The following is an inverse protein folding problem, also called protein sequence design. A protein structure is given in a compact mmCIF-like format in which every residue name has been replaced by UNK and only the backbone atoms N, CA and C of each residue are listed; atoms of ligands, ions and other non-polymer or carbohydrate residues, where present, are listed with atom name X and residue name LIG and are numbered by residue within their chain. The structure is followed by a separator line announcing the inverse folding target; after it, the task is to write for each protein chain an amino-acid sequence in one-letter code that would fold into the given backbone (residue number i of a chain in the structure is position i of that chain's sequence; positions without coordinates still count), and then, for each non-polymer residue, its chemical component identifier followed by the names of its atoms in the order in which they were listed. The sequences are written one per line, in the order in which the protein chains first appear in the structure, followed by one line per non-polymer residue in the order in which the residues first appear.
data_IF_687696938518
#
_entry.id   IF_687696938518
#
_cell.length_a   1.000
_cell.length_b   1.000
_cell.length_c   1.000
_cell.angle_alpha   90.00
_cell.angle_beta   90.00
_cell.angle_gamma   90.00
#
_symmetry.space_group_name_H-M   'P 1'
#
loop_
_entity.id
_entity.type
_entity.pdbx_description
1 polymer ?
#
# COMPACT_ATOMS: atom_id res chain seq x y z
N UNK A 1 14.12 2.53 -11.20
CA UNK A 1 12.24 3.01 -11.23
C UNK A 1 11.65 2.41 -11.96
N UNK A 2 12.07 1.53 -13.46
CA UNK A 2 11.01 0.58 -13.98
C UNK A 2 10.56 -0.38 -13.03
N UNK A 3 11.71 -1.44 -12.21
CA UNK A 3 11.58 -1.90 -11.15
C UNK A 3 10.84 -1.82 -10.03
N UNK A 4 10.82 -0.78 -9.81
CA UNK A 4 9.50 -0.15 -8.64
C UNK A 4 8.53 0.20 -9.08
N UNK A 5 8.27 0.69 -10.27
CA UNK A 5 7.05 0.50 -11.11
C UNK A 5 6.25 -0.23 -11.03
N UNK A 6 6.98 -1.65 -11.89
CA UNK A 6 6.61 -2.96 -11.65
C UNK A 6 6.07 -3.34 -10.44
N UNK A 7 6.73 -3.50 -9.73
CA UNK A 7 6.50 -3.61 -8.14
C UNK A 7 4.88 -3.30 -7.92
N UNK A 8 5.06 -1.61 -7.66
CA UNK A 8 4.02 -0.95 -7.22
C UNK A 8 2.57 -1.60 -7.63
N UNK A 9 2.75 -2.32 -8.99
CA UNK A 9 1.35 -2.69 -10.12
C UNK A 9 0.84 -3.44 -9.82
N UNK A 10 1.72 -4.59 -9.79
CA UNK A 10 1.78 -5.95 -8.45
C UNK A 10 1.36 -5.67 -7.09
N UNK A 11 1.06 -4.44 -6.41
CA UNK A 11 1.39 -4.52 -5.12
C UNK A 11 0.38 -3.97 -5.10
N UNK A 12 -0.34 -2.86 -5.85
CA UNK A 12 -1.42 -2.03 -5.90
C UNK A 12 -2.61 -2.73 -6.19
N UNK A 13 -2.29 -4.31 -7.61
CA UNK A 13 -3.06 -4.96 -8.21
C UNK A 13 -3.84 -6.11 -6.59
N UNK A 14 -3.10 -6.13 -5.95
CA UNK A 14 -3.35 -7.60 -4.47
C UNK A 14 -4.04 -6.92 -3.98
N UNK A 15 -3.63 -5.30 -3.22
CA UNK A 15 -4.00 -4.68 -2.53
C UNK A 15 -5.83 -4.48 -2.47
N UNK A 16 -5.71 -4.07 -3.51
CA UNK A 16 -7.64 -3.80 -4.30
C UNK A 16 -7.90 -5.13 -4.16
N UNK A 17 -7.49 -6.32 -3.54
CA UNK A 17 -8.37 -7.40 -3.07
C UNK A 17 -8.63 -7.64 -1.98
N UNK A 18 -7.87 -6.90 -0.99
CA UNK A 18 -7.92 -7.12 0.09
C UNK A 18 -8.42 -6.35 1.04
N UNK A 19 -9.43 -6.44 2.04
CA UNK A 19 -10.19 -5.94 3.19
C UNK A 19 -9.65 -4.81 3.87
N UNK A 20 -8.35 -5.13 4.35
CA UNK A 20 -7.62 -4.48 5.43
C UNK A 20 -6.02 -4.61 4.47
N UNK A 21 -5.33 -3.17 5.44
CA UNK A 21 -3.92 -3.66 5.11
C UNK A 21 -2.99 -3.11 6.75
N UNK A 22 -2.33 -4.06 6.62
CA UNK A 22 -1.45 -3.46 8.30
C UNK A 22 0.32 -3.21 7.54
N UNK A 23 -0.36 -1.58 8.34
CA UNK A 23 1.34 -0.79 8.02
C UNK A 23 2.21 -0.93 8.95
N UNK A 24 3.06 -1.66 8.61
CA UNK A 24 4.06 -1.86 9.39
C UNK A 24 5.32 -0.47 9.76
N UNK A 25 5.79 -0.37 11.20
CA UNK A 25 6.39 0.33 11.80
C UNK A 25 7.10 1.01 10.94
N UNK A 26 7.72 2.34 11.03
CA UNK A 26 8.19 3.43 9.94
C UNK A 26 7.83 2.81 8.52
N UNK A 27 6.39 2.98 8.29
CA UNK A 27 5.77 3.10 6.93
C UNK A 27 6.05 4.48 5.99
N UNK A 28 5.89 5.42 7.38
CA UNK A 28 6.56 7.06 6.83
C UNK A 28 7.73 7.34 5.66
N UNK A 29 8.59 5.82 5.90
CA UNK A 29 10.03 6.56 5.28
C UNK A 29 9.92 5.21 4.08
N UNK A 30 8.78 4.61 3.51
CA UNK A 30 8.60 4.04 2.39
C UNK A 30 7.54 4.85 1.53
N UNK A 31 8.04 4.72 0.51
CA UNK A 31 7.51 5.39 -0.52
C UNK A 31 6.32 4.82 -1.38
N UNK A 32 7.00 3.11 -1.51
CA UNK A 32 5.55 2.62 -1.48
C UNK A 32 4.14 2.38 -0.44
N UNK A 33 4.70 2.32 0.94
CA UNK A 33 3.97 2.46 1.73
C UNK A 33 2.96 3.25 1.69
N UNK A 34 3.58 4.71 1.71
CA UNK A 34 2.32 5.32 1.36
C UNK A 34 1.87 5.93 0.75
N UNK A 35 2.22 5.30 -0.74
CA UNK A 35 1.31 4.78 -1.67
C UNK A 35 -0.03 3.90 -1.54
N UNK A 36 0.46 2.80 -1.15
CA UNK A 36 -0.42 2.07 -0.59
C UNK A 36 -1.47 2.33 0.06
N UNK A 37 -0.95 3.43 1.51
CA UNK A 37 -1.80 4.06 2.16
C UNK A 37 -3.10 4.71 1.78
N UNK A 38 -2.80 5.73 0.44
CA UNK A 38 -3.24 6.34 -0.17
C UNK A 38 -4.26 5.38 -1.03
N UNK A 39 -3.93 5.01 -1.54
CA UNK A 39 -5.14 3.93 -2.23
C UNK A 39 -5.84 3.05 -1.35
N UNK A 40 -5.48 2.92 -0.24
CA UNK A 40 -6.38 1.91 0.64
C UNK A 40 -7.33 2.79 1.09
N UNK A 41 -6.93 3.73 1.59
CA UNK A 41 -7.79 5.24 2.35
C UNK A 41 -8.71 4.86 1.41
N UNK A 42 -8.83 6.03 -0.39
CA UNK A 42 -9.58 6.19 -1.11
C UNK A 42 -10.53 4.92 -1.34
N UNK A 43 -9.95 3.92 -1.21
CA UNK A 43 -10.75 2.63 -2.05
C UNK A 43 -11.29 1.86 -0.48
N UNK A 44 -11.70 2.65 0.12
CA UNK A 44 -12.56 2.28 1.93
C UNK A 44 -11.39 0.97 2.48
N UNK A 45 -10.41 0.55 1.91
CA UNK A 45 -10.19 -0.69 2.30
C UNK A 45 -9.41 -0.44 3.88
N UNK A 46 -9.48 -1.27 4.76
CA UNK A 46 -9.74 -0.62 6.19
C UNK A 46 -7.92 -0.76 7.02
N UNK A 47 -7.72 0.38 7.53
CA UNK A 47 -6.12 0.62 7.58
C UNK A 47 -5.89 0.17 9.18
N UNK A 48 -4.61 -0.60 9.24
CA UNK A 48 -4.58 -0.93 10.91
C UNK A 48 -2.97 -0.50 10.74
N UNK A 49 -2.36 -0.17 11.90
CA UNK A 49 -1.20 -0.09 11.91
C UNK A 49 -0.29 -0.61 13.28
N UNK A 50 0.97 -0.86 12.81
CA UNK A 50 1.71 -1.52 13.82
C UNK A 50 1.73 -0.93 15.13
#
# INVERSE_FOLDING_TARGET
EAHWRAHMRADIALLLACDYIYMLKDWELSKGAKLELDVASSCGIKVLFE
#
